data_IF_479538754184
#
_entry.id   IF_479538754184
#
_cell.length_a   1.000
_cell.length_b   1.000
_cell.length_c   1.000
_cell.angle_alpha   90.00
_cell.angle_beta   90.00
_cell.angle_gamma   90.00
#
_symmetry.space_group_name_H-M   'P 1'
#
loop_
_entity.id
_entity.type
_entity.pdbx_description
1 polymer ?
#
# COMPACT_ATOMS: atom_id res chain seq x y z
N UNK A 1 2.35 9.57 -2.62
CA UNK A 1 1.90 8.65 -2.82
C UNK A 1 0.58 8.37 -2.46
N UNK A 2 -0.29 8.80 -1.64
CA UNK A 2 -1.74 8.62 -2.16
C UNK A 2 -2.31 9.34 -3.22
N UNK A 3 -1.93 10.72 -3.91
CA UNK A 3 -2.24 10.96 -4.52
C UNK A 3 -1.71 10.60 -5.58
N UNK A 4 -0.48 9.83 -6.06
CA UNK A 4 -0.36 8.99 -7.32
C UNK A 4 -0.83 7.93 -7.07
N UNK A 5 -1.74 7.19 -6.29
CA UNK A 5 -2.64 6.03 -6.15
C UNK A 5 -4.01 6.54 -6.62
N UNK A 6 -4.45 7.34 -6.22
CA UNK A 6 -5.66 8.21 -6.94
C UNK A 6 -5.38 8.33 -8.56
N UNK A 7 -4.69 8.68 -9.07
CA UNK A 7 -3.87 8.83 -10.97
C UNK A 7 -3.42 8.05 -10.95
N UNK A 8 -3.22 6.87 -10.80
CA UNK A 8 -3.05 5.42 -11.29
C UNK A 8 -4.08 4.49 -11.34
N UNK A 9 -4.92 4.66 -10.49
CA UNK A 9 -6.18 3.72 -9.87
C UNK A 9 -7.44 4.13 -10.61
N UNK A 10 -6.91 5.72 -11.02
CA UNK A 10 -8.38 6.63 -12.08
C UNK A 10 -9.44 6.39 -11.17
N UNK A 11 -9.36 6.35 -9.89
CA UNK A 11 -10.28 6.38 -8.57
C UNK A 11 -10.31 7.43 -7.31
N UNK A 12 -11.67 7.61 -6.64
CA UNK A 12 -11.34 8.59 -5.82
C UNK A 12 -10.77 7.53 -4.57
N UNK A 13 -10.45 8.10 -3.65
CA UNK A 13 -9.79 7.94 -2.42
C UNK A 13 -11.18 8.23 -1.74
N UNK A 14 -11.93 7.36 -1.16
CA UNK A 14 -13.40 7.04 -0.33
C UNK A 14 -13.39 7.39 1.10
N UNK A 15 -12.06 6.97 1.76
CA UNK A 15 -11.87 6.69 3.13
C UNK A 15 -11.68 7.58 4.12
N UNK A 16 -11.82 9.06 3.62
CA UNK A 16 -11.67 10.27 4.35
C UNK A 16 -10.45 10.42 4.63
N UNK A 17 -9.63 10.06 5.33
CA UNK A 17 -8.32 10.44 5.94
C UNK A 17 -7.26 8.97 5.79
N UNK A 18 -6.22 9.67 5.69
CA UNK A 18 -5.25 8.14 5.38
C UNK A 18 -4.35 8.39 6.81
N UNK A 19 -4.07 7.91 8.09
CA UNK A 19 -2.92 7.96 9.01
C UNK A 19 -2.10 7.06 9.44
N UNK A 20 -1.22 7.07 9.54
CA UNK A 20 -0.53 5.81 9.68
C UNK A 20 -0.07 6.00 11.43
N UNK A 21 -0.06 4.54 12.03
CA UNK A 21 0.13 4.43 13.04
C UNK A 21 1.37 3.67 13.07
N UNK A 22 2.41 3.82 13.56
CA UNK A 22 3.83 3.35 13.75
C UNK A 22 3.91 2.43 14.64
N UNK A 23 4.41 1.31 14.83
CA UNK A 23 4.18 -0.17 15.61
C UNK A 23 5.36 -0.18 15.83
N UNK A 24 5.42 -0.66 17.25
CA UNK A 24 6.93 -1.36 17.85
C UNK A 24 7.30 -2.34 16.71
N UNK A 25 8.46 -2.85 17.16
CA UNK A 25 9.49 -3.86 16.36
C UNK A 25 8.97 -5.03 16.21
N UNK A 26 7.95 -5.49 17.22
CA UNK A 26 7.46 -6.86 17.67
C UNK A 26 6.46 -7.45 16.68
N UNK A 27 5.89 -5.87 15.79
CA UNK A 27 4.86 -5.92 14.78
C UNK A 27 5.34 -7.14 13.53
N UNK A 28 4.37 -8.14 13.33
CA UNK A 28 4.93 -9.52 12.64
C UNK A 28 5.02 -8.88 11.30
N UNK A 29 4.41 -8.00 11.02
CA UNK A 29 4.28 -7.39 9.34
C UNK A 29 5.03 -6.48 9.04
N UNK A 30 4.81 -6.13 7.90
CA UNK A 30 5.49 -4.78 7.63
C UNK A 30 4.53 -3.51 7.22
N UNK A 31 3.36 -4.13 7.13
CA UNK A 31 2.41 -3.24 7.44
C UNK A 31 0.77 -3.93 7.39
N UNK A 32 0.12 -2.85 7.65
CA UNK A 32 -1.24 -3.94 7.42
C UNK A 32 -2.36 -2.34 7.53
N UNK A 33 -3.34 -2.55 5.96
CA UNK A 33 -4.04 -2.03 5.47
C UNK A 33 -5.63 -1.52 6.48
N UNK A 34 -5.62 -1.23 7.78
CA UNK A 34 -6.54 -0.57 8.28
C UNK A 34 -7.07 0.08 8.14
N UNK A 35 -8.46 0.54 7.91
CA UNK A 35 -8.91 1.23 7.00
C UNK A 35 -9.00 2.88 7.81
N UNK A 36 -8.61 4.09 7.09
CA UNK A 36 -8.24 5.34 7.72
C UNK A 36 -7.28 5.57 8.71
N UNK A 37 -6.75 3.93 9.09
CA UNK A 37 -5.14 4.24 9.92
C UNK A 37 -4.23 2.70 9.84
N UNK A 38 -3.47 2.89 8.92
CA UNK A 38 -2.84 2.00 8.48
C UNK A 38 -1.51 2.03 9.37
N UNK A 39 -1.81 0.46 9.40
CA UNK A 39 -0.37 -0.07 10.69
C UNK A 39 0.89 0.27 9.71
N UNK A 40 2.09 0.62 10.32
CA UNK A 40 3.21 0.44 9.59
C UNK A 40 4.64 0.29 10.99
N UNK A 41 5.10 -0.31 10.27
CA UNK A 41 6.34 -1.22 11.41
C UNK A 41 7.20 -0.23 11.56
N UNK A 42 8.02 -0.18 13.07
CA UNK A 42 8.90 0.87 13.32
C UNK A 42 10.22 0.42 12.86
N UNK A 43 10.27 -1.15 12.40
CA UNK A 43 11.16 -1.67 11.60
C UNK A 43 11.69 -0.89 10.17
N UNK A 44 10.66 -0.55 9.56
CA UNK A 44 10.79 0.21 8.09
C UNK A 44 11.04 1.70 8.51
N UNK A 45 11.62 2.42 9.61
CA UNK A 45 11.80 3.58 9.71
C UNK A 45 13.49 3.57 9.34
N UNK A 46 13.96 3.70 7.96
CA UNK A 46 15.61 3.60 7.66
C UNK A 46 16.45 4.96 7.85
N UNK A 47 15.33 5.82 7.76
CA UNK A 47 15.92 7.49 7.65
C UNK A 47 16.21 8.32 6.39
N UNK A 48 15.85 7.18 5.60
CA UNK A 48 16.62 7.53 4.19
C UNK A 48 15.55 7.73 3.39
N UNK A 49 14.09 7.19 3.48
CA UNK A 49 12.99 6.46 2.67
C UNK A 49 12.77 5.81 2.09
N UNK A 50 14.12 4.73 1.62
CA UNK A 50 14.26 3.65 1.12
C UNK A 50 13.16 2.74 0.99
N UNK A 51 12.50 2.55 2.11
CA UNK A 51 11.59 1.27 2.29
C UNK A 51 10.09 2.30 2.39
N UNK A 52 9.80 2.87 1.38
CA UNK A 52 8.84 3.22 1.41
C UNK A 52 7.68 2.73 0.62
N UNK A 53 8.22 1.53 -0.07
CA UNK A 53 7.34 0.60 -1.07
C UNK A 53 6.11 0.14 -0.37
N UNK A 54 6.50 -0.40 1.08
CA UNK A 54 5.20 -0.96 1.88
C UNK A 54 4.36 0.09 2.14
N UNK A 55 4.77 1.18 1.98
CA UNK A 55 3.26 2.50 2.22
C UNK A 55 2.69 2.50 1.25
N UNK A 56 3.65 2.60 0.02
CA UNK A 56 2.88 2.27 -1.30
C UNK A 56 1.83 1.44 -1.20
N UNK A 57 2.01 0.33 -1.04
CA UNK A 57 1.38 -1.00 -0.90
C UNK A 57 0.37 -0.88 -0.07
N UNK A 58 0.35 -0.28 1.47
CA UNK A 58 -0.95 -0.41 2.44
C UNK A 58 -1.72 0.57 1.56
N UNK A 59 -1.48 1.73 1.29
CA UNK A 59 -2.15 2.95 0.47
C UNK A 59 -3.45 2.07 -0.51
N UNK A 60 -2.96 1.68 -1.69
CA UNK A 60 -3.56 0.42 -2.38
C UNK A 60 -4.32 -0.31 -2.18
N UNK A 61 -3.93 -1.08 -0.72
CA UNK A 61 -5.33 -1.84 -0.51
C UNK A 61 -6.47 -1.01 -0.20
N UNK A 62 -6.18 0.31 -0.39
CA UNK A 62 -7.77 0.87 -0.06
C UNK A 62 -8.44 0.76 -1.12
N UNK A 63 -8.17 0.76 -2.39
CA UNK A 63 -9.10 -0.17 -3.43
C UNK A 63 -8.95 -2.03 -3.61
N UNK A 64 -7.78 -2.41 -3.86
CA UNK A 64 -7.91 -3.96 -3.71
C UNK A 64 -7.87 -4.31 -2.46
N UNK A 65 -8.62 -5.06 -1.95
CA UNK A 65 -8.35 -5.47 -0.30
C UNK A 65 -9.61 -5.18 0.39
N UNK A 66 -9.85 -3.25 0.39
CA UNK A 66 -10.63 -3.06 1.35
C UNK A 66 -12.19 -2.06 0.53
N UNK A 67 -11.65 -2.16 -0.45
CA UNK A 67 -13.44 -1.73 -1.41
C UNK A 67 -13.21 -2.87 -2.22
N UNK A 68 -12.71 -3.72 -2.87
CA UNK A 68 -13.00 -4.63 -4.00
C UNK A 68 -12.33 -5.60 -2.95
N UNK A 69 -12.92 -6.90 -1.90
CA UNK A 69 -12.76 -7.74 -1.04
C UNK A 69 -12.43 -9.21 -1.68
N UNK A 70 -12.18 -9.94 -1.72
CA UNK A 70 -12.04 -11.09 -2.17
C UNK A 70 -12.98 -12.08 -1.22
N UNK A 71 -13.74 -12.77 -1.69
CA UNK A 71 -14.70 -13.50 -1.27
C UNK A 71 -14.55 -14.49 -0.21
N UNK A 72 -13.28 -15.18 -0.25
CA UNK A 72 -12.42 -16.60 0.42
C UNK A 72 -11.18 -16.36 0.56
N UNK A 73 -10.54 -16.74 1.70
CA UNK A 73 -8.98 -16.54 1.88
C UNK A 73 -8.39 -17.62 0.83
N UNK A 74 -8.50 -18.37 0.00
CA UNK A 74 -8.31 -19.47 -1.06
C UNK A 74 -7.95 -17.94 -2.25
N UNK A 75 -8.89 -17.43 -2.32
CA UNK A 75 -8.39 -16.01 -3.41
C UNK A 75 -8.15 -15.14 -2.97
N UNK A 76 -7.23 -14.95 -1.99
CA UNK A 76 -6.25 -13.86 -1.13
C UNK A 76 -5.34 -13.38 -2.05
N UNK A 77 -5.17 -14.05 -3.42
CA UNK A 77 -4.70 -13.53 -4.80
C UNK A 77 -4.93 -12.27 -5.01
N UNK A 78 -6.32 -12.10 -5.45
CA UNK A 78 -6.88 -11.40 -5.68
C UNK A 78 -7.04 -9.97 -4.92
N UNK A 79 -6.81 -9.86 -3.69
CA UNK A 79 -6.17 -8.54 -2.64
C UNK A 79 -4.51 -8.59 -3.06
N UNK A 80 -3.88 -8.79 -2.62
CA UNK A 80 -2.74 -9.30 -2.72
C UNK A 80 -1.70 -9.11 -4.30
N UNK A 81 -2.25 -9.53 -4.95
CA UNK A 81 -1.89 -9.50 -6.79
C UNK A 81 -2.22 -8.34 -7.33
N UNK A 82 -3.32 -8.03 -6.93
CA UNK A 82 -3.80 -6.79 -7.73
C UNK A 82 -3.18 -5.62 -6.80
N UNK A 83 -2.89 -5.65 -5.62
CA UNK A 83 -1.94 -4.58 -4.75
C UNK A 83 -0.89 -4.29 -4.97
N UNK A 84 -0.04 -5.69 -5.15
CA UNK A 84 1.30 -5.63 -6.04
C UNK A 84 1.79 -4.90 -6.97
N UNK A 85 0.71 -5.35 -8.04
CA UNK A 85 0.46 -4.71 -9.20
C UNK A 85 0.54 -3.34 -9.41
N UNK A 86 -0.65 -2.53 -8.94
CA UNK A 86 -0.75 -1.08 -8.72
C UNK A 86 0.50 -0.77 -7.68
N UNK A 87 0.73 -0.78 -7.17
CA UNK A 87 2.23 -0.34 -5.89
C UNK A 87 3.03 -0.49 -7.38
N UNK A 88 3.56 -1.08 -7.91
CA UNK A 88 4.75 -0.85 -8.90
C UNK A 88 4.25 0.11 -10.11
N UNK A 89 3.34 0.58 -10.34
CA UNK A 89 2.41 0.69 -11.47
C UNK A 89 2.48 2.56 -10.69
N UNK A 90 2.93 2.56 -9.07
CA UNK A 90 2.44 3.98 -8.27
C UNK A 90 4.15 4.42 -8.19
N UNK A 91 5.08 3.44 -8.17
CA UNK A 91 6.69 3.24 -8.18
C UNK A 91 6.97 3.91 -9.00
N UNK A 92 6.68 3.06 -10.19
CA UNK A 92 6.95 3.80 -12.03
C UNK A 92 6.88 5.17 -11.95
N UNK A 93 5.65 5.79 -11.73
CA UNK A 93 5.36 6.61 -12.19
C UNK A 93 5.78 7.61 -11.08
N UNK A 94 6.11 7.63 -9.94
CA UNK A 94 6.82 8.36 -8.82
C UNK A 94 8.68 8.30 -9.66
N UNK A 95 9.36 7.25 -9.86
CA UNK A 95 10.55 7.25 -9.34
C UNK A 95 10.94 7.01 -10.99
N UNK A 96 10.25 6.82 -11.95
CA UNK A 96 10.32 6.52 -13.07
C UNK A 96 10.18 4.90 -13.56
N UNK A 97 9.86 4.72 -14.93
CA UNK A 97 9.59 3.50 -15.66
C UNK A 97 10.54 1.91 -15.28
N UNK A 98 11.64 2.68 -15.40
CA UNK A 98 13.16 1.66 -14.77
C UNK A 98 12.90 0.99 -13.24
N UNK A 99 12.02 2.10 -12.07
CA UNK A 99 11.51 1.45 -10.94
C UNK A 99 10.19 0.51 -10.83
N UNK A 100 9.88 0.48 -11.64
CA UNK A 100 8.83 -0.30 -11.37
C UNK A 100 8.93 -1.96 -11.55
N UNK A 101 9.85 -2.26 -12.17
CA UNK A 101 10.73 -3.71 -12.01
C UNK A 101 11.77 -3.99 -10.97
N UNK A 102 12.27 -3.04 -10.23
CA UNK A 102 13.22 -2.93 -8.88
C UNK A 102 12.15 -3.54 -7.51
#
# INVERSE_FOLDING_TARGET
FLQGACRVVRGPYIWGSYDLLVTPTSFAYGGMENPNLTFFSGSLLAGDRSLTTTLAHEIVHSWAGNLVTNALWKDFWLNEGFTRYIERRILGEMHGEGYRGL
#
